data_IF_755990818480
#
_entry.id   IF_755990818480
#
_cell.length_a   1.000
_cell.length_b   1.000
_cell.length_c   1.000
_cell.angle_alpha   90.00
_cell.angle_beta   90.00
_cell.angle_gamma   90.00
#
_symmetry.space_group_name_H-M   'P 1'
#
loop_
_entity.id
_entity.type
_entity.pdbx_description
1 polymer ?
#
# COMPACT_ATOMS: atom_id res chain seq x y z
N UNK A 1 25.12 24.70 -18.13
CA UNK A 1 24.00 24.47 -17.95
C UNK A 1 23.16 25.81 -18.88
N UNK A 2 22.56 25.46 -19.91
CA UNK A 2 21.61 26.78 -20.61
C UNK A 2 20.89 27.28 -19.97
N UNK A 3 20.17 28.53 -20.09
CA UNK A 3 19.26 29.20 -19.18
C UNK A 3 17.76 28.27 -19.91
N UNK A 4 17.57 27.74 -21.26
CA UNK A 4 16.53 27.00 -21.86
C UNK A 4 16.62 25.61 -20.94
N UNK A 5 18.00 24.87 -20.50
CA UNK A 5 17.47 23.68 -19.83
C UNK A 5 17.34 23.99 -18.30
N UNK A 6 17.50 24.63 -17.65
CA UNK A 6 16.92 25.00 -16.48
C UNK A 6 15.16 25.35 -16.54
N UNK A 7 14.61 26.30 -17.41
CA UNK A 7 13.13 26.39 -17.80
C UNK A 7 12.60 25.13 -17.93
N UNK A 8 13.41 24.20 -18.83
CA UNK A 8 12.36 22.23 -18.40
C UNK A 8 12.85 21.86 -17.85
N UNK A 9 13.42 21.75 -16.83
CA UNK A 9 13.63 21.65 -15.64
C UNK A 9 12.80 21.67 -14.57
N UNK A 10 12.52 22.90 -14.56
CA UNK A 10 11.11 23.36 -13.53
C UNK A 10 9.75 22.79 -14.25
N UNK A 11 9.63 23.24 -15.22
CA UNK A 11 8.48 22.38 -16.08
C UNK A 11 7.95 20.94 -15.71
N UNK A 12 9.28 20.11 -15.59
CA UNK A 12 8.87 18.82 -15.57
C UNK A 12 8.43 19.04 -13.70
N UNK A 13 9.24 19.39 -12.95
CA UNK A 13 8.96 18.97 -11.50
C UNK A 13 7.78 19.74 -10.80
N UNK A 14 7.06 20.81 -11.71
CA UNK A 14 5.88 20.93 -11.67
C UNK A 14 4.68 20.07 -12.36
N UNK A 15 5.18 19.46 -13.38
CA UNK A 15 4.14 18.11 -13.62
C UNK A 15 4.18 17.25 -13.20
N UNK A 16 5.38 16.61 -12.26
CA UNK A 16 5.30 15.92 -11.33
C UNK A 16 5.12 16.08 -10.20
N UNK A 17 4.87 17.50 -9.70
CA UNK A 17 4.26 18.05 -8.43
C UNK A 17 2.56 18.26 -8.79
N UNK A 18 2.25 18.14 -9.92
CA UNK A 18 0.93 18.51 -9.81
C UNK A 18 0.35 16.99 -9.79
N UNK A 19 0.88 15.98 -10.40
CA UNK A 19 0.77 14.46 -10.97
C UNK A 19 0.27 13.94 -9.41
N UNK A 20 1.48 14.16 -8.36
CA UNK A 20 1.67 13.54 -6.92
C UNK A 20 0.43 14.45 -6.55
N UNK A 21 0.05 15.58 -6.39
CA UNK A 21 -1.18 16.08 -5.42
C UNK A 21 -2.49 15.66 -6.30
N UNK A 22 -2.33 14.99 -7.43
CA UNK A 22 -4.11 14.63 -7.22
C UNK A 22 -4.06 12.95 -6.98
N UNK A 23 -2.99 12.74 -7.30
CA UNK A 23 -2.73 10.92 -6.67
C UNK A 23 -2.91 11.11 -5.19
N UNK A 24 -2.60 11.72 -4.51
CA UNK A 24 -2.63 12.07 -2.65
C UNK A 24 -3.69 12.08 -2.36
N UNK A 25 -4.77 12.45 -3.34
CA UNK A 25 -6.36 12.41 -2.99
C UNK A 25 -6.90 11.80 -2.74
N UNK A 26 -6.30 10.25 -3.05
CA UNK A 26 -6.67 8.93 -3.31
C UNK A 26 -5.89 8.27 -1.95
N UNK A 27 -4.77 8.09 -1.71
CA UNK A 27 -4.20 7.63 -0.96
C UNK A 27 -4.74 8.48 0.88
N UNK A 28 -5.00 9.71 1.01
CA UNK A 28 -5.54 10.06 2.19
C UNK A 28 -6.83 8.95 2.74
N UNK A 29 -7.97 8.92 1.92
CA UNK A 29 -8.47 7.72 2.41
C UNK A 29 -8.47 6.46 2.58
N UNK A 30 -7.61 5.83 1.34
CA UNK A 30 -6.81 4.56 1.95
C UNK A 30 -6.18 4.29 3.04
N UNK A 31 -5.48 5.19 4.00
CA UNK A 31 -4.70 5.25 4.97
C UNK A 31 -5.59 4.89 6.07
N UNK A 32 -6.75 5.34 6.12
CA UNK A 32 -7.48 5.52 6.87
C UNK A 32 -8.50 3.80 6.67
N UNK A 33 -8.70 3.75 5.78
CA UNK A 33 -9.75 2.56 5.05
C UNK A 33 -8.48 1.28 6.21
N UNK A 34 -7.32 1.13 5.43
CA UNK A 34 -6.43 0.30 5.90
C UNK A 34 -6.20 0.10 7.77
N UNK A 35 -5.69 1.16 8.13
CA UNK A 35 -5.72 1.24 9.64
C UNK A 35 -6.72 1.12 10.22
N UNK A 36 -8.39 1.13 9.78
CA UNK A 36 -9.47 1.03 10.58
C UNK A 36 -9.96 -0.40 10.13
N UNK A 37 -9.11 -0.87 9.41
CA UNK A 37 -9.82 -2.87 9.07
C UNK A 37 -8.72 -3.67 9.97
N UNK A 38 -7.27 -2.87 10.06
CA UNK A 38 -6.52 -3.95 10.71
C UNK A 38 -7.21 -3.95 12.45
N UNK A 39 -7.88 -2.83 12.77
CA UNK A 39 -8.56 -3.56 14.36
C UNK A 39 -9.68 -4.51 14.60
N UNK A 40 -10.10 -5.05 13.14
CA UNK A 40 -11.06 -5.94 12.92
C UNK A 40 -10.57 -7.60 12.89
N UNK A 41 -10.84 -8.37 13.26
CA UNK A 41 -10.93 -9.80 12.95
C UNK A 41 -10.51 -10.23 11.63
N UNK A 42 -9.39 -10.31 11.00
CA UNK A 42 -9.49 -11.16 9.50
C UNK A 42 -10.20 -12.60 9.45
N UNK A 43 -9.94 -13.10 10.11
CA UNK A 43 -10.95 -14.52 9.80
C UNK A 43 -11.76 -14.94 11.25
N UNK A 44 -12.64 -15.85 10.73
CA UNK A 44 -13.86 -16.16 10.63
C UNK A 44 -13.49 -17.42 12.18
N UNK A 45 -13.52 -17.60 13.47
CA UNK A 45 -13.70 -18.66 14.28
C UNK A 45 -14.20 -19.73 13.81
N UNK A 46 -13.75 -20.67 13.65
CA UNK A 46 -14.04 -22.11 13.19
C UNK A 46 -15.61 -23.03 13.63
N UNK A 47 -16.62 -22.83 13.38
CA UNK A 47 -17.52 -23.63 13.83
C UNK A 47 -17.73 -24.84 14.96
N UNK A 48 -17.06 -25.25 15.61
CA UNK A 48 -16.82 -26.82 15.95
C UNK A 48 -15.54 -26.54 16.69
N UNK A 49 -14.91 -25.15 16.66
CA UNK A 49 -13.94 -24.52 17.52
C UNK A 49 -13.46 -23.57 18.52
N UNK A 50 -13.51 -23.73 19.55
CA UNK A 50 -12.81 -22.78 20.71
C UNK A 50 -12.11 -21.75 20.44
N UNK A 51 -11.38 -21.81 19.31
CA UNK A 51 -10.02 -20.68 18.62
C UNK A 51 -11.21 -19.38 18.11
N UNK A 52 -10.83 -18.60 19.07
CA UNK A 52 -11.35 -17.50 18.37
C UNK A 52 -9.64 -16.77 17.38
N UNK A 53 -10.21 -15.93 16.62
CA UNK A 53 -9.07 -14.96 16.39
C UNK A 53 -9.12 -13.58 16.73
N UNK A 54 -8.50 -12.72 16.88
CA UNK A 54 -8.14 -10.92 17.13
C UNK A 54 -7.99 -10.90 16.05
N UNK A 55 -8.14 -9.55 15.79
CA UNK A 55 -7.53 -8.33 15.37
C UNK A 55 -5.88 -8.67 15.35
N UNK A 56 -5.53 -8.37 14.19
CA UNK A 56 -4.00 -7.82 13.66
C UNK A 56 -3.11 -7.56 14.80
N UNK A 57 -3.48 -6.42 15.91
CA UNK A 57 -2.80 -6.31 17.08
C UNK A 57 -3.00 -6.93 18.31
N UNK A 58 -4.02 -7.53 17.95
CA UNK A 58 -4.34 -8.67 19.37
C UNK A 58 -3.29 -9.71 19.05
N UNK A 59 -3.54 -10.21 17.62
CA UNK A 59 -2.45 -11.75 16.94
C UNK A 59 -1.14 -11.44 17.49
N UNK A 60 -0.50 -9.86 17.26
CA UNK A 60 0.65 -10.27 17.51
C UNK A 60 1.20 -9.59 18.81
N UNK A 61 0.74 -8.58 19.52
CA UNK A 61 0.44 -8.30 20.84
C UNK A 61 0.63 -9.64 22.07
N UNK A 62 -0.62 -10.43 21.95
CA UNK A 62 -1.26 -11.23 22.64
C UNK A 62 -0.72 -12.70 22.64
N UNK A 63 -0.45 -13.37 21.20
CA UNK A 63 -0.17 -14.69 20.87
C UNK A 63 1.29 -14.92 20.13
N UNK A 64 2.22 -14.12 20.13
CA UNK A 64 3.42 -13.78 19.51
C UNK A 64 3.93 -14.77 18.22
N UNK A 65 2.94 -14.77 17.14
CA UNK A 65 3.18 -15.91 16.13
C UNK A 65 4.16 -14.95 14.98
N UNK A 66 5.17 -15.30 15.10
CA UNK A 66 6.08 -14.31 13.59
C UNK A 66 5.67 -13.97 12.96
N UNK A 67 4.75 -14.28 12.13
CA UNK A 67 3.83 -14.35 11.09
C UNK A 67 3.16 -13.21 10.75
N UNK A 68 2.25 -12.51 12.45
CA UNK A 68 1.65 -12.38 12.74
C UNK A 68 2.32 -10.88 12.81
N UNK A 69 3.40 -11.03 13.58
CA UNK A 69 4.46 -9.77 13.38
C UNK A 69 4.89 -8.89 11.88
N UNK A 70 5.47 -9.84 11.31
CA UNK A 70 5.14 -9.78 9.75
C UNK A 70 4.37 -8.61 9.07
N UNK A 71 3.37 -9.60 9.50
CA UNK A 71 1.68 -8.81 8.78
C UNK A 71 1.91 -7.42 9.28
N UNK A 72 1.80 -7.45 10.74
CA UNK A 72 2.03 -6.12 11.03
C UNK A 72 2.97 -4.62 10.42
N UNK A 73 4.21 -5.31 10.80
CA UNK A 73 5.58 -4.50 9.91
C UNK A 73 5.32 -3.85 8.72
N UNK A 74 4.93 -4.92 7.85
CA UNK A 74 4.15 -4.98 6.53
C UNK A 74 3.09 -3.89 6.24
N UNK A 75 2.36 -3.96 7.08
CA UNK A 75 1.17 -2.61 7.32
C UNK A 75 1.76 -1.66 7.58
N UNK A 76 2.20 -1.56 8.47
CA UNK A 76 2.65 -0.32 9.12
C UNK A 76 3.37 0.49 8.22
N UNK A 77 4.30 -0.56 7.60
CA UNK A 77 5.79 0.52 6.68
C UNK A 77 4.94 0.87 5.48
N UNK A 78 3.34 -0.21 5.01
CA UNK A 78 3.16 0.25 3.99
C UNK A 78 2.21 1.97 3.56
N UNK A 79 1.62 1.12 4.94
CA UNK A 79 0.56 2.57 5.50
C UNK A 79 1.27 3.80 5.55
N UNK A 80 2.71 3.78 6.64
CA UNK A 80 3.65 5.03 6.48
C UNK A 80 4.15 5.51 4.95
N UNK A 81 4.25 5.08 4.11
CA UNK A 81 4.27 4.97 2.73
C UNK A 81 3.37 5.79 2.26
N UNK A 82 2.13 5.28 2.45
CA UNK A 82 0.71 5.73 1.89
C UNK A 82 0.39 7.33 2.81
N UNK A 83 1.33 7.66 3.54
CA UNK A 83 0.72 8.57 4.48
C UNK A 83 1.95 9.72 3.94
N UNK A 84 2.90 8.78 3.64
CA UNK A 84 4.12 10.52 2.70
C UNK A 84 3.75 10.47 1.61
N UNK A 85 2.54 9.79 0.92
CA UNK A 85 2.44 9.59 -0.62
C UNK A 85 1.18 10.89 -0.60
N UNK A 86 0.11 10.46 0.39
CA UNK A 86 -0.99 11.78 0.85
C UNK A 86 -0.85 13.15 1.10
N UNK A 87 0.71 13.27 0.97
CA UNK A 87 1.30 14.37 1.09
C UNK A 87 1.50 14.92 0.04
N UNK A 88 1.37 14.20 -1.00
CA UNK A 88 2.09 14.53 -2.32
C UNK A 88 3.66 14.52 -2.58
N UNK A 89 3.97 14.19 -1.77
CA UNK A 89 5.21 13.81 -1.90
C UNK A 89 6.09 12.74 -2.28
N UNK A 90 6.08 11.99 -3.81
CA UNK A 90 6.63 10.55 -3.86
C UNK A 90 7.26 10.95 -4.54
N UNK A 91 8.10 9.44 -4.98
CA UNK A 91 8.82 9.15 -6.27
C UNK A 91 8.60 7.92 -6.39
N UNK A 92 8.82 7.66 -7.67
CA UNK A 92 8.90 5.83 -8.05
C UNK A 92 8.93 4.63 -7.57
N UNK A 93 10.47 5.19 -6.79
CA UNK A 93 10.59 4.18 -6.03
C UNK A 93 9.64 4.00 -4.41
N UNK A 94 9.73 5.07 -4.02
CA UNK A 94 7.97 4.91 -3.11
C UNK A 94 6.82 4.18 -3.54
N UNK A 95 6.68 4.43 -4.56
CA UNK A 95 5.23 3.56 -5.33
C UNK A 95 5.88 2.20 -5.57
N UNK A 96 6.87 2.11 -5.98
CA UNK A 96 7.22 0.51 -6.03
C UNK A 96 7.32 0.11 -4.65
N UNK A 97 7.74 0.54 -3.76
CA UNK A 97 7.95 0.10 -2.11
C UNK A 97 6.45 -0.62 -1.57
N UNK A 98 5.36 0.66 -2.04
CA UNK A 98 3.88 1.02 -1.68
C UNK A 98 2.96 -0.49 -2.26
N UNK A 99 3.64 -0.50 -3.89
CA UNK A 99 3.07 -1.91 -4.63
C UNK A 99 3.61 -2.89 -3.69
N UNK A 100 4.78 -3.08 -3.77
CA UNK A 100 5.24 -4.35 -3.20
C UNK A 100 4.64 -4.53 -1.68
N UNK A 101 4.11 -3.73 -0.77
CA UNK A 101 3.82 -4.10 0.42
C UNK A 101 2.37 -4.22 -0.02
N UNK A 102 1.99 -3.56 -0.66
CA UNK A 102 0.39 -3.88 -0.71
C UNK A 102 0.07 -5.62 -1.67
N UNK A 103 0.69 -5.52 -2.31
CA UNK A 103 0.52 -7.31 -2.82
C UNK A 103 1.56 -8.56 -1.54
N UNK A 104 2.09 -8.28 -1.18
CA UNK A 104 3.26 -9.00 -0.18
C UNK A 104 1.33 -8.84 1.19
N UNK A 105 0.89 -8.00 1.36
CA UNK A 105 -0.13 -8.05 2.39
C UNK A 105 -1.24 -8.69 1.83
N UNK A 106 -1.99 -8.41 0.72
CA UNK A 106 -2.76 -9.30 -0.35
C UNK A 106 -2.74 -10.66 0.15
N UNK A 107 -1.14 -10.86 -0.42
CA UNK A 107 -0.93 -12.36 -0.41
C UNK A 107 -0.68 -13.31 0.88
N UNK A 108 -0.25 -12.28 1.72
CA UNK A 108 -0.09 -13.01 2.98
C UNK A 108 -1.22 -13.48 3.83
N UNK A 109 -2.62 -12.56 3.67
CA UNK A 109 -3.91 -12.71 3.63
C UNK A 109 -4.50 -13.69 3.20
N UNK A 110 -4.34 -13.75 1.99
CA UNK A 110 -5.20 -14.67 1.67
C UNK A 110 -4.42 -16.66 1.22
N UNK A 111 -3.06 -16.64 1.72
CA UNK A 111 -2.40 -17.92 2.15
C UNK A 111 -2.89 -18.03 3.32
N UNK A 112 -2.60 -17.22 4.60
CA UNK A 112 -2.56 -17.54 5.63
C UNK A 112 -1.64 -17.97 6.45
N UNK A 113 -0.29 -17.97 6.00
CA UNK A 113 1.00 -18.62 6.56
C UNK A 113 0.66 -19.08 7.89
N UNK A 114 1.10 -20.04 8.35
CA UNK A 114 0.79 -20.65 9.73
C UNK A 114 -0.34 -21.46 10.18
N UNK A 115 -0.97 -21.62 9.18
CA UNK A 115 -2.16 -22.19 9.12
C UNK A 115 -2.11 -23.39 8.54
N UNK A 116 -2.44 -24.46 8.71
CA UNK A 116 -2.37 -26.19 7.83
C UNK A 116 -3.69 -26.02 6.82
N UNK A 117 -4.93 -25.41 7.65
CA UNK A 117 -6.03 -25.09 6.83
C UNK A 117 -6.72 -23.58 7.00
N UNK A 118 -6.45 -22.81 6.21
CA UNK A 118 -6.79 -21.46 5.90
C UNK A 118 -7.83 -21.21 6.72
N UNK A 119 -7.86 -20.79 7.55
CA UNK A 119 -9.65 -20.53 8.39
C UNK A 119 -10.21 -19.18 7.26
N UNK A 120 -11.54 -19.50 7.32
CA UNK A 120 -12.56 -18.60 6.68
C UNK A 120 -12.67 -16.95 6.62
N UNK A 121 -12.20 -16.41 5.76
CA UNK A 121 -11.94 -14.73 5.60
C UNK A 121 -13.41 -14.04 6.33
N UNK A 122 -13.35 -13.31 7.44
CA UNK A 122 -14.48 -12.23 7.80
C UNK A 122 -14.60 -11.15 6.19
N UNK A 123 -15.60 -10.58 6.46
CA UNK A 123 -15.95 -9.37 5.69
C UNK A 123 -14.74 -8.23 5.66
N UNK A 124 -14.07 -8.34 7.00
CA UNK A 124 -12.56 -7.23 7.16
C UNK A 124 -11.83 -7.73 6.32
N UNK A 125 -11.77 -9.42 6.46
CA UNK A 125 -10.17 -9.83 5.88
C UNK A 125 -10.55 -9.38 4.08
N UNK A 126 -11.63 -10.23 3.63
CA UNK A 126 -11.84 -9.43 2.58
C UNK A 126 -11.89 -8.22 1.91
N UNK A 127 -11.91 -7.25 3.13
CA UNK A 127 -12.16 -5.53 2.41
C UNK A 127 -10.53 -5.60 2.69
N UNK A 128 -9.48 -6.03 3.33
CA UNK A 128 -8.41 -5.37 3.49
C UNK A 128 -7.75 -6.03 1.93
N UNK A 129 -7.85 -7.30 1.81
CA UNK A 129 -7.37 -7.71 0.54
C UNK A 129 -7.88 -6.79 -0.45
N UNK A 130 -9.00 -6.47 -0.60
CA UNK A 130 -9.70 -5.90 -2.00
C UNK A 130 -8.93 -4.41 -1.52
N UNK A 131 -8.81 -3.66 -0.51
CA UNK A 131 -8.06 -2.41 -0.63
C UNK A 131 -6.61 -2.69 -1.13
N UNK A 132 -6.17 -3.19 -0.74
CA UNK A 132 -4.19 -3.88 -1.09
C UNK A 132 -4.54 -4.17 -2.67
N UNK A 133 -5.41 -4.36 -3.42
CA UNK A 133 -5.23 -4.67 -4.35
C UNK A 133 -5.55 -3.20 -5.41
N UNK A 134 -6.72 -2.93 -4.92
CA UNK A 134 -6.86 -1.11 -5.04
C UNK A 134 -5.29 -0.27 -4.66
N UNK A 135 -5.04 -0.26 -4.03
CA UNK A 135 -3.47 0.24 -3.53
C UNK A 135 -2.77 0.34 -4.86
N UNK A 136 -2.53 -1.53 -4.74
CA UNK A 136 -1.75 -1.35 -6.09
C UNK A 136 -1.84 -1.28 -7.58
N UNK A 137 -2.78 -1.56 -7.90
CA UNK A 137 -3.74 -0.94 -9.24
C UNK A 137 -3.18 1.06 -9.11
N UNK A 138 -3.86 1.42 -7.90
CA UNK A 138 -3.48 3.21 -8.09
C UNK A 138 -2.17 3.46 -8.15
N UNK A 139 -1.31 2.80 -7.66
CA UNK A 139 0.26 3.00 -7.01
C UNK A 139 1.10 2.32 -8.59
N UNK A 140 0.83 1.56 -9.58
CA UNK A 140 1.23 1.39 -10.39
C UNK A 140 0.67 2.13 -11.76
N UNK A 141 -0.30 2.93 -11.52
CA UNK A 141 -0.63 3.76 -12.56
C UNK A 141 -0.33 4.97 -12.25
N UNK A 142 -0.05 5.70 -11.26
CA UNK A 142 0.55 6.87 -10.84
C UNK A 142 2.32 6.56 -10.71
N UNK A 143 2.73 5.40 -10.97
CA UNK A 143 4.13 5.34 -11.15
C UNK A 143 4.21 5.11 -12.34
N UNK A 144 3.61 4.67 -13.34
CA UNK A 144 3.76 4.87 -14.89
C UNK A 144 3.28 6.16 -15.72
N UNK A 145 2.34 6.68 -14.52
CA UNK A 145 2.22 7.78 -15.08
C UNK A 145 3.77 9.01 -14.92
N UNK A 146 4.18 8.93 -13.63
CA UNK A 146 5.64 9.76 -13.71
C UNK A 146 6.83 8.91 -14.74
N UNK A 147 6.69 7.86 -14.91
CA UNK A 147 7.49 7.45 -15.60
C UNK A 147 7.22 7.71 -16.68
N UNK A 148 6.24 8.08 -17.64
CA UNK A 148 6.11 8.38 -19.06
C UNK A 148 6.46 10.17 -19.40
N UNK A 149 5.96 10.82 -17.80
CA UNK A 149 6.59 12.04 -17.89
C UNK A 149 7.93 12.52 -17.81
N UNK A 150 8.69 11.28 -17.00
CA UNK A 150 10.08 11.22 -17.61
C UNK A 150 10.91 10.46 -18.59
N UNK A 151 10.46 9.78 -19.35
CA UNK A 151 10.72 9.49 -21.09
C UNK A 151 9.70 10.40 -21.89
N UNK A 152 9.37 11.47 -21.81
CA UNK A 152 8.83 11.94 -22.32
C UNK A 152 9.59 13.59 -22.38
N UNK A 153 10.54 13.44 -21.10
CA UNK A 153 11.46 14.66 -20.97
C UNK A 153 12.86 14.30 -21.84
N UNK A 154 13.47 13.14 -21.25
CA UNK A 154 14.37 12.70 -21.80
C UNK A 154 14.45 12.59 -23.40
N UNK A 155 13.59 12.18 -24.12
CA UNK A 155 13.20 12.45 -25.26
C UNK A 155 13.31 13.81 -26.13
N UNK A 156 12.82 15.25 -25.13
CA UNK A 156 13.21 16.31 -25.61
C UNK A 156 14.23 16.67 -25.23
N UNK A 157 15.28 16.45 -25.03
CA UNK A 157 16.69 16.67 -24.34
C UNK A 157 17.94 15.86 -25.08
N UNK A 158 17.20 14.83 -25.55
CA UNK A 158 17.93 13.76 -26.73
C UNK A 158 17.98 14.50 -28.23
#
# INVERSE_FOLDING_TARGET
MTTGQLRSTEDLAARIRRTNIIYARLYGPLVVLVITASFFPYYSPEPDSSVTYGNLWQEVLIIGRGVGVFGLIALLFTTGLLCLAAVGRTTTAVLIAILTGAIVIACTLLQAPGYVSPPALTIFGIIDISLSFIIAAVTLVHSLHLFALDLGFQRRMA
#
